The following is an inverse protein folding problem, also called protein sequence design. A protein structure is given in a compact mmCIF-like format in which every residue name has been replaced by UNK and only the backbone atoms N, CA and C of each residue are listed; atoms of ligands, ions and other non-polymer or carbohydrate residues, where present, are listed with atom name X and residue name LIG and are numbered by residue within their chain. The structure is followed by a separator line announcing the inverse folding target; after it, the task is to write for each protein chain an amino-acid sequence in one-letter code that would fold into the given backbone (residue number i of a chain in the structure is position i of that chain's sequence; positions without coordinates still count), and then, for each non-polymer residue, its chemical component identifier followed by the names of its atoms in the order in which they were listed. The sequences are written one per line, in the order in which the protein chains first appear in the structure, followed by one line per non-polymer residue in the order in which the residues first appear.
data_IF_788004975590
#
_entry.id   IF_788004975590
#
_cell.length_a   1.000
_cell.length_b   1.000
_cell.length_c   1.000
_cell.angle_alpha   90.00
_cell.angle_beta   90.00
_cell.angle_gamma   90.00
#
_symmetry.space_group_name_H-M   'P 1'
#
loop_
_entity.id
_entity.type
_entity.pdbx_description
1 polymer ?
#
# COMPACT_ATOMS: atom_id res chain seq x y z
N UNK A 1 7.05 -25.84 37.91
CA UNK A 1 5.21 -25.49 37.41
C UNK A 1 5.58 -24.53 36.04
N UNK A 2 5.09 -25.45 35.34
CA UNK A 2 5.58 -25.19 33.79
C UNK A 2 4.34 -24.15 33.75
N UNK A 3 4.22 -22.87 33.67
CA UNK A 3 3.03 -22.05 32.79
C UNK A 3 3.51 -22.34 31.40
N UNK A 4 1.96 -23.16 30.85
CA UNK A 4 1.22 -23.58 29.91
C UNK A 4 0.68 -21.81 29.28
N UNK A 5 1.68 -21.01 28.51
CA UNK A 5 0.83 -19.98 28.05
C UNK A 5 -0.16 -20.50 26.96
N UNK A 6 -1.65 -20.03 27.64
CA UNK A 6 -2.25 -20.49 26.70
C UNK A 6 -2.41 -19.91 25.33
N UNK A 7 -2.14 -20.18 24.02
CA UNK A 7 -2.15 -19.24 22.74
C UNK A 7 -3.22 -18.58 23.13
N UNK A 8 -3.26 -17.51 22.81
CA UNK A 8 -4.46 -16.49 22.72
C UNK A 8 -5.04 -16.91 21.23
N UNK A 9 -5.90 -17.16 20.55
CA UNK A 9 -6.40 -17.69 19.57
C UNK A 9 -6.61 -16.24 19.02
N UNK A 10 -5.85 -15.89 17.17
CA UNK A 10 -6.17 -14.58 16.63
C UNK A 10 -7.75 -14.64 16.33
N UNK A 11 -8.19 -13.32 17.39
CA UNK A 11 -9.62 -13.15 16.88
C UNK A 11 -9.62 -11.49 15.82
N UNK A 12 -10.03 -12.10 14.88
CA UNK A 12 -9.85 -10.91 13.56
C UNK A 12 -10.90 -9.81 13.94
N UNK A 13 -12.38 -10.23 14.68
CA UNK A 13 -12.80 -8.65 14.92
C UNK A 13 -12.31 -8.02 15.93
N UNK A 14 -11.92 -8.51 17.37
CA UNK A 14 -11.14 -7.79 17.81
C UNK A 14 -10.11 -7.17 17.69
N UNK A 15 -9.19 -7.51 16.43
CA UNK A 15 -7.98 -6.89 16.16
C UNK A 15 -8.74 -5.87 14.65
N UNK A 16 -10.12 -5.88 14.31
CA UNK A 16 -10.39 -5.01 13.40
C UNK A 16 -10.51 -3.82 14.01
N UNK A 17 -11.26 -3.98 15.25
CA UNK A 17 -11.87 -3.02 16.36
C UNK A 17 -10.81 -1.97 16.45
N UNK A 18 -9.78 -3.25 17.01
CA UNK A 18 -8.34 -2.14 17.66
C UNK A 18 -7.71 -1.44 16.18
N UNK A 19 -7.57 -1.75 15.13
CA UNK A 19 -6.99 -1.27 14.82
C UNK A 19 -7.69 0.00 13.86
N UNK A 20 -8.86 -0.01 14.00
CA UNK A 20 -9.78 1.28 13.09
C UNK A 20 -9.46 1.83 14.41
N UNK A 21 -9.53 1.45 15.75
CA UNK A 21 -9.17 2.51 16.63
C UNK A 21 -8.20 3.48 16.94
N UNK A 22 -7.18 2.70 16.70
CA UNK A 22 -5.60 2.88 16.39
C UNK A 22 -5.36 4.19 15.13
N UNK A 23 -6.16 3.77 14.03
CA UNK A 23 -5.96 4.32 12.68
C UNK A 23 -6.86 5.56 12.69
N UNK A 24 -7.56 5.51 13.78
CA UNK A 24 -8.38 7.17 14.02
C UNK A 24 -7.44 7.81 14.91
N UNK A 25 -6.85 7.65 15.84
CA UNK A 25 -6.08 8.02 16.46
C UNK A 25 -4.78 8.94 15.66
N UNK A 26 -4.25 8.10 14.53
CA UNK A 26 -2.91 8.41 14.00
C UNK A 26 -3.41 9.22 12.63
N UNK A 27 -4.52 8.86 11.72
CA UNK A 27 -4.69 9.36 10.49
C UNK A 27 -5.09 10.86 11.21
N UNK A 28 -4.70 11.43 11.07
CA UNK A 28 -5.67 13.40 11.29
C UNK A 28 -5.76 14.52 10.94
N UNK A 29 -5.19 13.62 9.25
CA UNK A 29 -5.53 14.29 8.01
C UNK A 29 -5.62 13.37 6.81
N UNK A 30 -5.70 13.92 5.85
CA UNK A 30 -5.83 13.41 4.40
C UNK A 30 -5.11 11.54 4.42
N UNK A 31 -5.38 11.06 4.22
CA UNK A 31 -4.22 9.65 3.66
C UNK A 31 -4.49 8.64 2.40
N UNK A 32 -3.18 8.32 2.27
CA UNK A 32 -3.06 7.45 0.70
C UNK A 32 -2.85 5.94 0.73
N UNK A 33 -2.94 5.00 0.11
CA UNK A 33 -2.53 4.31 -0.12
C UNK A 33 -2.51 4.20 -1.52
N UNK A 34 -1.63 3.19 -1.98
CA UNK A 34 -1.35 2.30 -3.28
C UNK A 34 -2.40 1.21 -2.89
N UNK A 35 -3.16 1.11 -4.12
CA UNK A 35 -3.76 -0.29 -4.36
C UNK A 35 -3.29 -1.35 -5.34
N UNK A 36 -2.27 -2.52 -4.63
CA UNK A 36 -2.53 -3.63 -6.09
C UNK A 36 -3.19 -4.33 -6.32
N UNK A 37 -4.43 -4.48 -5.25
CA UNK A 37 -5.64 -5.22 -5.91
C UNK A 37 -5.18 -6.31 -5.15
N UNK A 38 -3.94 -6.85 -4.24
CA UNK A 38 -3.63 -7.96 -3.72
C UNK A 38 -4.52 -7.71 -2.23
N UNK A 39 -4.46 -9.13 -1.46
CA UNK A 39 -4.71 -9.05 -0.22
C UNK A 39 -4.38 -8.06 0.49
N UNK A 40 -3.60 -8.15 1.39
CA UNK A 40 -2.43 -7.05 2.11
C UNK A 40 -3.11 -5.25 1.91
N UNK A 41 -2.63 -4.95 0.78
CA UNK A 41 -3.41 -3.77 0.81
C UNK A 41 -4.62 -3.35 1.10
N UNK A 42 -5.64 -4.51 0.49
CA UNK A 42 -7.30 -4.22 0.45
C UNK A 42 -7.83 -4.21 1.65
N UNK A 43 -6.34 -5.13 2.80
CA UNK A 43 -7.20 -5.14 4.13
C UNK A 43 -7.29 -3.58 4.74
N UNK A 44 -5.55 -3.13 4.61
CA UNK A 44 -5.18 -1.76 5.03
C UNK A 44 -6.20 -0.88 4.49
N UNK A 45 -6.44 -0.69 3.20
CA UNK A 45 -7.11 0.27 2.80
C UNK A 45 -8.76 -0.07 3.38
N UNK A 46 -9.67 -1.01 3.35
CA UNK A 46 -10.55 -1.47 4.29
C UNK A 46 -10.24 -0.82 5.43
N UNK A 47 -9.63 -1.21 6.37
CA UNK A 47 -9.56 -1.27 7.73
C UNK A 47 -9.26 0.91 7.59
N UNK A 48 -8.30 1.18 7.19
CA UNK A 48 -8.16 3.05 6.88
C UNK A 48 -9.40 3.80 6.79
N UNK A 49 -10.11 2.90 5.43
CA UNK A 49 -12.29 3.76 4.80
C UNK A 49 -12.66 3.46 6.26
N UNK A 50 -12.78 2.79 7.05
CA UNK A 50 -13.29 2.25 8.26
C UNK A 50 -13.27 3.78 9.56
N UNK A 51 -11.58 3.52 9.22
CA UNK A 51 -10.96 4.99 10.30
C UNK A 51 -11.45 6.08 10.30
N UNK A 52 -11.19 6.60 8.42
CA UNK A 52 -10.85 8.02 8.40
C UNK A 52 -11.95 8.86 7.16
N UNK A 53 -12.83 7.44 6.60
CA UNK A 53 -13.74 7.62 5.41
C UNK A 53 -13.31 8.38 4.47
N UNK A 54 -14.34 9.63 3.85
CA UNK A 54 -13.63 10.33 2.70
C UNK A 54 -12.02 10.67 2.70
N UNK A 55 -11.28 10.93 3.87
CA UNK A 55 -10.73 11.44 4.18
C UNK A 55 -9.21 9.96 3.70
N UNK A 56 -9.64 9.07 3.23
CA UNK A 56 -8.65 8.15 2.20
C UNK A 56 -8.73 8.24 0.76
N UNK A 57 -7.79 8.13 0.45
CA UNK A 57 -8.05 8.20 -1.61
C UNK A 57 -7.19 6.64 -1.54
N UNK A 58 -7.56 5.38 -2.15
CA UNK A 58 -6.71 4.37 -2.72
C UNK A 58 -6.57 4.91 -3.71
N UNK A 59 -5.16 4.97 -4.54
CA UNK A 59 -4.35 4.95 -5.84
C UNK A 59 -4.26 3.34 -6.52
N UNK A 60 -5.11 2.99 -7.47
CA UNK A 60 -4.32 1.89 -7.97
C UNK A 60 -3.69 2.48 -9.56
N UNK A 61 -2.70 2.07 -9.59
CA UNK A 61 -1.76 2.65 -10.85
C UNK A 61 -1.64 1.33 -11.97
N UNK A 62 -2.76 1.73 -13.08
CA UNK A 62 -2.61 0.85 -14.29
C UNK A 62 -1.04 1.28 -15.24
N UNK A 63 -0.38 0.27 -15.48
CA UNK A 63 1.16 0.60 -16.24
C UNK A 63 0.80 0.16 -17.46
N UNK A 64 -0.58 -0.72 -17.98
CA UNK A 64 -0.62 -1.46 -19.34
C UNK A 64 0.31 -2.61 -19.28
N UNK A 65 0.67 -3.40 -18.16
CA UNK A 65 1.04 -4.27 -18.36
C UNK A 65 0.13 -5.27 -17.24
N UNK A 66 -0.82 -5.07 -17.20
CA UNK A 66 -1.77 -5.76 -16.34
C UNK A 66 -2.53 -6.87 -16.94
N UNK A 67 -3.31 -7.65 -15.81
CA UNK A 67 -4.31 -8.96 -16.13
C UNK A 67 -5.19 -8.29 -17.36
N UNK A 68 -5.61 -9.10 -18.36
CA UNK A 68 -6.69 -8.14 -18.86
C UNK A 68 -8.15 -8.35 -17.56
N UNK A 69 -8.41 -6.88 -17.46
CA UNK A 69 -9.99 -6.75 -16.97
C UNK A 69 -9.27 -6.44 -15.30
N UNK A 70 -7.91 -6.76 -15.40
CA UNK A 70 -7.70 -6.29 -13.52
C UNK A 70 -7.73 -4.96 -13.04
N UNK A 71 -7.96 -3.69 -13.83
CA UNK A 71 -8.12 -2.53 -13.15
C UNK A 71 -9.49 -2.33 -13.28
N UNK A 72 -10.42 -2.48 -14.12
CA UNK A 72 -11.66 -2.93 -13.46
C UNK A 72 -12.07 -3.86 -12.52
N UNK A 73 -11.62 -4.70 -12.07
CA UNK A 73 -11.86 -5.67 -11.18
C UNK A 73 -11.50 -5.29 -9.48
N UNK A 74 -10.42 -4.53 -9.62
CA UNK A 74 -9.78 -4.03 -8.68
C UNK A 74 -11.03 -2.82 -8.39
N UNK A 75 -11.17 -2.12 -9.46
CA UNK A 75 -11.80 -0.82 -8.94
C UNK A 75 -13.39 -1.10 -8.86
N UNK A 76 -14.05 -2.29 -9.09
CA UNK A 76 -15.02 -2.64 -8.70
C UNK A 76 -15.09 -3.17 -7.30
N UNK A 77 -14.01 -3.94 -6.94
CA UNK A 77 -13.98 -4.68 -5.64
C UNK A 77 -13.83 -3.33 -4.65
N UNK A 78 -12.80 -2.08 -4.76
CA UNK A 78 -13.01 -0.97 -4.01
C UNK A 78 -14.10 -0.31 -4.04
N UNK A 79 -14.72 -0.39 -4.65
CA UNK A 79 -16.16 0.24 -4.56
C UNK A 79 -17.43 -0.44 -3.89
N UNK A 80 -17.20 -1.36 -4.04
CA UNK A 80 -17.80 -2.57 -2.99
C UNK A 80 -18.18 -2.87 -1.62
N UNK A 81 -16.36 -2.26 -1.54
CA UNK A 81 -16.01 -2.94 0.20
C UNK A 81 -16.40 -1.30 0.56
N UNK A 82 -16.39 -0.22 -0.17
CA UNK A 82 -16.69 1.05 0.25
C UNK A 82 -15.19 1.88 0.54
N UNK A 83 -14.56 1.20 -0.39
CA UNK A 83 -13.37 2.28 -0.48
C UNK A 83 -13.41 3.60 -1.74
N UNK A 84 -12.94 4.79 -1.42
CA UNK A 84 -12.76 6.09 -2.24
C UNK A 84 -11.52 5.41 -2.87
N UNK A 85 -11.35 5.14 -4.34
CA UNK A 85 -10.36 5.02 -5.33
C UNK A 85 -10.23 5.99 -6.55
N UNK A 86 -8.65 5.95 -6.80
CA UNK A 86 -8.63 6.15 -8.10
C UNK A 86 -8.19 5.26 -9.21
N UNK A 87 -8.46 4.77 -10.52
CA UNK A 87 -7.83 4.55 -10.94
C UNK A 87 -7.24 5.35 -12.10
N UNK A 88 -5.33 5.28 -12.12
CA UNK A 88 -4.55 6.06 -12.98
C UNK A 88 -3.86 5.18 -14.29
N UNK A 89 -4.42 5.97 -14.96
CA UNK A 89 -4.22 4.92 -16.50
C UNK A 89 -2.44 5.42 -16.85
N UNK A 90 -1.46 5.10 -16.50
CA UNK A 90 0.08 5.37 -17.18
C UNK A 90 0.81 4.50 -17.82
N UNK A 91 -0.45 3.59 -18.89
CA UNK A 91 0.16 2.87 -19.93
C UNK A 91 1.02 3.42 -20.68
N UNK A 92 1.18 4.56 -21.52
CA UNK A 92 2.05 4.96 -22.21
C UNK A 92 3.25 5.28 -21.94
N UNK A 93 3.26 6.19 -20.36
CA UNK A 93 4.55 6.52 -19.58
C UNK A 93 5.43 5.07 -19.71
N UNK A 94 4.70 3.91 -19.04
CA UNK A 94 5.58 3.04 -18.89
C UNK A 94 5.88 1.83 -20.28
N UNK A 95 5.15 2.03 -21.38
CA UNK A 95 5.30 1.59 -22.94
C UNK A 95 6.92 2.14 -22.77
N UNK A 96 6.44 3.63 -23.02
CA UNK A 96 7.93 4.77 -23.09
C UNK A 96 9.06 4.48 -22.21
N UNK A 97 9.06 4.32 -21.35
CA UNK A 97 9.84 3.66 -20.45
C UNK A 97 10.66 2.69 -20.54
N UNK A 98 10.23 1.40 -20.90
CA UNK A 98 10.76 0.27 -20.88
C UNK A 98 10.89 -0.07 -22.30
N UNK A 99 10.38 0.94 -23.48
CA UNK A 99 10.99 0.86 -24.67
C UNK A 99 12.68 0.37 -24.97
N UNK A 100 12.65 -1.38 -25.59
CA UNK A 100 14.48 -1.26 -25.94
C UNK A 100 14.98 -1.75 -24.84
N UNK A 101 14.48 -1.68 -23.72
CA UNK A 101 14.90 -2.42 -22.05
C UNK A 101 14.99 -3.51 -22.15
N UNK A 102 16.20 -4.47 -22.07
CA UNK A 102 15.76 -5.94 -22.13
C UNK A 102 16.30 -6.31 -20.83
N UNK A 103 17.51 -5.56 -20.03
CA UNK A 103 17.89 -5.69 -18.74
C UNK A 103 16.91 -5.90 -17.76
N UNK A 104 16.78 -6.80 -16.91
CA UNK A 104 15.56 -7.45 -15.63
C UNK A 104 16.05 -6.10 -14.68
N UNK A 105 16.97 -6.44 -14.70
CA UNK A 105 17.08 -5.02 -13.05
C UNK A 105 16.86 -3.93 -13.31
N UNK A 106 17.42 -3.69 -15.21
CA UNK A 106 17.33 -2.12 -15.71
C UNK A 106 15.47 -1.78 -15.53
N UNK A 107 14.82 -2.81 -15.62
CA UNK A 107 13.11 -2.79 -16.28
C UNK A 107 12.61 -2.80 -14.50
N UNK A 108 13.14 -3.26 -13.17
CA UNK A 108 12.71 -3.26 -12.16
C UNK A 108 12.69 -1.68 -11.51
N UNK A 109 13.85 -1.12 -12.20
CA UNK A 109 14.45 0.01 -10.96
C UNK A 109 13.55 1.39 -11.81
N UNK A 110 13.41 1.39 -13.53
CA UNK A 110 12.67 2.05 -14.08
C UNK A 110 11.01 2.06 -13.94
N UNK A 111 10.14 0.50 -13.78
CA UNK A 111 8.84 0.28 -13.32
C UNK A 111 8.93 0.61 -11.89
N UNK A 112 9.89 0.87 -11.01
CA UNK A 112 9.77 0.84 -9.38
C UNK A 112 9.69 3.25 -9.52
N UNK A 113 10.71 3.43 -10.28
CA UNK A 113 10.96 4.90 -10.33
C UNK A 113 9.52 5.38 -10.99
N UNK A 114 8.95 4.92 -12.41
CA UNK A 114 7.33 5.72 -12.96
C UNK A 114 6.35 5.26 -11.82
N UNK A 115 6.38 4.35 -11.13
CA UNK A 115 5.51 3.89 -10.11
C UNK A 115 5.14 5.04 -8.84
N UNK A 116 6.33 5.29 -8.51
CA UNK A 116 6.49 6.58 -7.51
C UNK A 116 6.26 7.62 -8.10
N UNK A 117 6.37 8.16 -9.32
CA UNK A 117 6.39 9.62 -9.84
C UNK A 117 4.93 9.49 -9.64
N UNK A 118 4.09 8.67 -10.39
CA UNK A 118 2.72 8.72 -10.67
C UNK A 118 2.36 8.34 -9.19
N UNK A 119 2.53 7.91 -8.09
CA UNK A 119 1.99 8.20 -7.15
C UNK A 119 2.00 9.38 -6.40
N UNK A 120 3.11 9.94 -6.08
CA UNK A 120 4.13 11.02 -5.39
C UNK A 120 2.47 12.19 -6.46
N UNK A 121 2.20 12.37 -7.24
CA UNK A 121 1.48 13.64 -8.01
C UNK A 121 0.52 13.17 -7.42
N UNK A 122 -0.02 11.91 -7.68
CA UNK A 122 -1.44 11.68 -7.15
C UNK A 122 -2.13 12.16 -6.01
N UNK A 123 -0.58 11.84 -5.21
CA UNK A 123 -0.73 12.46 -3.81
C UNK A 123 -0.61 13.85 -3.45
N UNK A 124 0.23 14.48 -3.97
CA UNK A 124 -0.13 16.04 -4.28
C UNK A 124 -1.18 16.21 -4.49
N UNK A 125 -1.77 16.10 -5.60
CA UNK A 125 -3.32 16.42 -6.07
C UNK A 125 -4.18 15.87 -5.47
N UNK A 126 -4.49 15.00 -4.37
CA UNK A 126 -4.84 14.69 -3.22
C UNK A 126 -4.82 15.74 -1.86
N UNK A 127 -3.78 15.95 -1.75
CA UNK A 127 -2.92 16.90 -0.48
C UNK A 127 -3.34 15.62 0.51
N UNK A 128 -2.92 14.52 0.29
CA UNK A 128 -2.37 13.19 1.27
C UNK A 128 -1.10 13.48 2.16
N UNK A 129 -1.26 13.58 3.81
CA UNK A 129 -0.28 13.71 4.48
C UNK A 129 0.30 12.09 5.11
N UNK A 130 -1.14 11.31 4.94
CA UNK A 130 -0.21 10.09 5.60
C UNK A 130 -0.59 8.69 4.38
N UNK A 131 0.75 8.40 4.43
CA UNK A 131 0.66 7.66 3.33
C UNK A 131 0.52 5.20 3.85
N UNK A 132 -0.83 5.16 3.93
CA UNK A 132 -0.96 3.53 4.40
C UNK A 132 -0.49 2.68 3.90
N UNK A 133 0.19 1.35 4.01
CA UNK A 133 1.08 0.55 3.65
C UNK A 133 0.22 -1.06 4.15
N UNK A 134 0.32 -2.02 3.09
CA UNK A 134 -0.44 -2.66 3.35
C UNK A 134 0.95 -4.21 3.54
N UNK A 135 1.98 -3.61 4.49
CA UNK A 135 3.33 -4.42 5.33
C UNK A 135 2.55 -5.43 6.00
N UNK A 136 3.24 -6.60 5.54
CA UNK A 136 2.51 -7.33 6.94
C UNK A 136 4.42 -8.23 7.31
N UNK A 137 4.20 -8.96 8.66
CA UNK A 137 4.88 -9.57 9.53
C UNK A 137 5.87 -10.33 8.37
N UNK A 138 6.32 -11.12 7.24
CA UNK A 138 6.98 -11.68 6.72
C UNK A 138 7.64 -10.34 5.68
N UNK A 139 7.28 -9.49 4.99
CA UNK A 139 7.75 -8.29 4.46
C UNK A 139 9.19 -8.04 4.92
N UNK A 140 9.05 -7.56 6.41
CA UNK A 140 10.02 -6.62 7.13
C UNK A 140 11.09 -7.90 7.81
N UNK A 141 10.37 -9.02 8.15
CA UNK A 141 11.53 -10.44 8.41
C UNK A 141 12.59 -10.41 7.64
N UNK A 142 11.76 -10.61 6.14
CA UNK A 142 12.84 -10.88 4.76
C UNK A 142 13.81 -9.70 4.47
N UNK A 143 13.37 -8.73 5.04
CA UNK A 143 14.10 -7.16 5.15
C UNK A 143 15.55 -7.41 5.55
N UNK A 144 15.15 -7.90 6.44
CA UNK A 144 16.99 -8.04 7.30
C UNK A 144 16.25 -7.19 8.95
N UNK A 145 14.42 -6.79 9.23
CA UNK A 145 14.84 -6.21 10.57
C UNK A 145 15.17 -4.93 11.13
N UNK A 146 16.27 -4.29 10.19
CA UNK A 146 16.52 -2.62 10.63
C UNK A 146 15.36 -1.93 10.30
N UNK A 147 15.27 -0.96 11.67
CA UNK A 147 13.95 0.02 11.31
C UNK A 147 14.26 1.06 10.04
N UNK A 148 15.19 1.14 9.89
CA UNK A 148 15.67 2.24 8.51
C UNK A 148 15.90 1.41 7.28
N UNK A 149 15.77 -0.04 7.33
CA UNK A 149 16.27 -0.62 5.89
C UNK A 149 14.77 -1.02 5.29
N UNK A 150 13.84 -0.65 6.12
CA UNK A 150 12.76 -1.17 5.36
C UNK A 150 11.98 -0.74 4.24
N UNK A 151 12.84 0.67 3.82
CA UNK A 151 12.31 1.14 2.88
C UNK A 151 12.95 0.36 1.37
N UNK A 152 13.59 -0.32 1.82
CA UNK A 152 14.58 -1.09 0.45
C UNK A 152 14.25 -2.17 0.31
N UNK A 153 13.59 -3.08 0.67
CA UNK A 153 13.00 -4.45 0.37
C UNK A 153 12.44 -4.60 -0.98
N UNK A 154 12.50 -5.12 -2.08
CA UNK A 154 12.20 -5.88 -3.25
C UNK A 154 10.73 -5.84 -3.29
N UNK A 155 9.83 -5.68 -2.26
CA UNK A 155 8.29 -5.77 -2.42
C UNK A 155 7.63 -4.30 -2.28
N UNK A 156 8.18 -3.67 -1.64
CA UNK A 156 7.70 -2.05 -1.17
C UNK A 156 8.41 -1.17 -2.49
N UNK A 157 7.47 -1.10 -3.11
CA UNK A 157 7.64 -0.49 -5.35
C UNK A 157 8.53 1.14 -4.72
N UNK A 158 10.01 0.71 -5.15
CA UNK A 158 11.22 1.50 -4.74
C UNK A 158 11.13 2.30 -3.18
N UNK A 159 11.78 1.95 -2.42
CA UNK A 159 11.45 3.29 -1.40
C UNK A 159 10.99 4.34 -1.42
N UNK A 160 10.34 5.26 -1.27
CA UNK A 160 9.51 6.65 -1.02
C UNK A 160 11.02 7.46 -1.21
N UNK A 161 11.02 8.44 -2.00
CA UNK A 161 11.87 9.45 -1.97
C UNK A 161 12.09 10.00 -0.52
N UNK A 162 13.42 10.29 -0.04
CA UNK A 162 13.52 11.22 0.98
C UNK A 162 13.02 12.54 1.16
N UNK A 163 12.45 13.03 -0.06
CA UNK A 163 11.85 14.52 0.00
C UNK A 163 10.66 14.25 0.07
N UNK A 164 9.63 12.69 0.36
CA UNK A 164 8.21 12.76 0.19
C UNK A 164 7.89 12.95 1.92
N UNK A 165 7.63 13.94 2.25
CA UNK A 165 6.66 14.42 3.64
C UNK A 165 5.86 13.93 4.58
N UNK A 166 5.83 12.19 4.01
CA UNK A 166 4.39 11.78 4.44
C UNK A 166 4.80 11.10 5.66
N UNK A 167 4.17 10.76 6.23
CA UNK A 167 3.50 9.92 7.74
C UNK A 167 3.76 8.83 7.08
N UNK A 168 4.34 6.75 7.46
CA UNK A 168 4.01 5.66 6.75
C UNK A 168 2.89 5.23 8.71
N UNK A 169 2.18 4.50 7.64
CA UNK A 169 1.07 3.95 8.76
C UNK A 169 1.01 2.29 8.13
N UNK A 170 1.34 1.27 9.01
CA UNK A 170 1.23 0.09 9.01
C UNK A 170 0.30 -0.76 9.74
N UNK A 171 -0.75 -0.58 9.21
CA UNK A 171 -2.14 -1.45 10.25
C UNK A 171 -2.14 -2.93 10.59
N UNK A 172 -1.44 -3.54 9.58
CA UNK A 172 -1.36 -5.05 9.34
C UNK A 172 0.31 -5.75 9.47
N UNK A 173 0.93 -4.89 10.01
CA UNK A 173 2.26 -5.12 9.99
C UNK A 173 2.63 -6.11 11.14
N UNK A 174 1.83 -6.57 12.33
CA UNK A 174 2.50 -7.40 13.29
C UNK A 174 1.81 -8.63 12.35
N UNK A 175 0.47 -8.86 11.36
CA UNK A 175 0.24 -10.28 10.54
C UNK A 175 0.92 -11.13 9.73
N UNK A 176 0.91 -12.12 10.10
CA UNK A 176 0.87 -13.09 8.92
C UNK A 176 0.03 -13.78 8.38
#
# INVERSE_FOLDING_TARGET
FLMVKTMAFFNPEKFTEEAVAKLKTELTDKAIIAASGGVDSTVAAVLAAKAVKDNLLAIYVDTGYMRLGESEYVSSMLSTLGVQHKVVDASEQFYAGLKDVTDPEQKRKIIGELFIRVFEKEAEDYGGKFLVQGTIAPDWIESGGGLRDTIKSHHNVGGLPEDMDMILCEPIRELY
#
